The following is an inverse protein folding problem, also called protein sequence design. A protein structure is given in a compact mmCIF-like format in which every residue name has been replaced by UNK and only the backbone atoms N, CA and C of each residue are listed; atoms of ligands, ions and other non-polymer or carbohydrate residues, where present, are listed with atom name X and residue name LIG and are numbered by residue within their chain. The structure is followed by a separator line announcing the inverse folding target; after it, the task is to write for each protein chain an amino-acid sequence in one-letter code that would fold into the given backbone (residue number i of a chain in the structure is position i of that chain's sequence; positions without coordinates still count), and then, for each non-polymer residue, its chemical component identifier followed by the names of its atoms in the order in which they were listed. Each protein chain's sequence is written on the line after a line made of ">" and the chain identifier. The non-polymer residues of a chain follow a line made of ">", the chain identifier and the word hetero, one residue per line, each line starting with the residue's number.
data_IF_101254882300
#
_entry.id   IF_101254882300
#
_cell.length_a   1.000
_cell.length_b   1.000
_cell.length_c   1.000
_cell.angle_alpha   90.00
_cell.angle_beta   90.00
_cell.angle_gamma   90.00
#
_symmetry.space_group_name_H-M   'P 1'
#
loop_
_entity.id
_entity.type
_entity.pdbx_description
1 polymer ?
#
# COMPACT_ATOMS: atom_id res chain seq x y z
N UNK A 1 -15.79 17.86 -22.06
CA UNK A 1 -14.94 17.06 -22.87
C UNK A 1 -15.19 15.71 -22.80
N UNK A 2 -15.16 14.88 -24.33
CA UNK A 2 -15.51 14.14 -24.62
C UNK A 2 -14.28 13.42 -24.56
N UNK A 3 -13.89 12.02 -24.26
CA UNK A 3 -12.48 11.36 -25.42
C UNK A 3 -13.36 10.34 -26.38
N UNK A 4 -12.50 10.61 -27.09
CA UNK A 4 -12.56 9.69 -28.71
C UNK A 4 -11.63 8.68 -28.73
N UNK A 5 -11.56 7.36 -28.44
CA UNK A 5 -11.00 6.72 -29.22
C UNK A 5 -9.84 6.11 -28.87
N UNK A 6 -9.61 5.77 -27.37
CA UNK A 6 -8.74 4.97 -26.65
C UNK A 6 -9.38 3.93 -25.79
N UNK A 7 -9.06 2.70 -25.98
CA UNK A 7 -9.77 1.37 -25.17
C UNK A 7 -9.18 1.56 -24.26
N UNK A 8 -10.28 1.62 -22.81
CA UNK A 8 -9.72 1.16 -21.77
C UNK A 8 -8.68 -0.17 -21.91
N UNK A 9 -7.68 -0.29 -21.08
CA UNK A 9 -6.98 -1.65 -21.23
C UNK A 9 -7.60 -1.83 -19.59
N UNK A 10 -8.62 -2.55 -19.23
CA UNK A 10 -9.05 -3.27 -18.37
C UNK A 10 -8.21 -4.36 -18.19
N UNK A 11 -7.49 -4.01 -17.20
CA UNK A 11 -6.24 -5.10 -16.51
C UNK A 11 -7.05 -5.87 -15.45
N UNK A 12 -8.39 -6.96 -15.73
CA UNK A 12 -8.36 -7.48 -14.30
C UNK A 12 -7.68 -8.14 -13.24
N UNK A 13 -7.38 -7.73 -12.63
CA UNK A 13 -6.21 -8.51 -11.41
C UNK A 13 -7.54 -8.75 -10.32
N UNK A 14 -7.43 -9.69 -9.52
CA UNK A 14 -8.22 -10.44 -8.21
C UNK A 14 -8.50 -11.44 -8.92
N UNK A 15 -9.07 -12.54 -7.66
CA UNK A 15 -9.54 -13.74 -7.44
C UNK A 15 -10.59 -12.29 -7.85
N UNK A 16 -11.81 -13.28 -8.67
CA UNK A 16 -13.56 -12.46 -8.73
C UNK A 16 -13.97 -13.19 -7.39
N UNK A 17 -14.70 -12.24 -6.33
CA UNK A 17 -14.90 -12.65 -4.82
C UNK A 17 -15.32 -11.82 -3.67
N UNK A 18 -14.07 -11.07 -4.11
CA UNK A 18 -13.87 -9.56 -2.87
C UNK A 18 -12.87 -9.78 -1.87
N UNK A 19 -11.81 -9.75 -2.10
CA UNK A 19 -11.33 -9.10 -0.40
C UNK A 19 -9.77 -7.80 -0.62
N UNK A 20 -9.60 -8.24 -2.17
CA UNK A 20 -8.64 -6.94 -2.94
C UNK A 20 -8.53 -5.94 -2.04
N UNK A 21 -7.48 -5.32 -1.45
CA UNK A 21 -7.35 -3.75 -1.03
C UNK A 21 -6.51 -3.19 -1.90
N UNK A 22 -7.41 -1.93 -2.44
CA UNK A 22 -6.19 -1.19 -2.76
C UNK A 22 -5.70 -0.20 -2.40
N UNK A 23 -3.93 -0.23 -2.90
CA UNK A 23 -2.53 0.23 -1.79
C UNK A 23 -2.23 1.00 -2.50
N UNK A 24 -2.70 2.07 -3.63
CA UNK A 24 -1.86 3.05 -3.87
C UNK A 24 -1.00 3.94 -3.62
N UNK A 25 0.46 3.68 -4.04
CA UNK A 25 1.87 4.51 -3.58
C UNK A 25 3.04 4.39 -4.76
N UNK A 26 4.07 5.04 -4.33
CA UNK A 26 5.23 5.10 -5.06
C UNK A 26 5.48 4.05 -4.62
N UNK A 27 5.73 3.07 -5.56
CA UNK A 27 7.01 1.56 -5.03
C UNK A 27 8.03 1.62 -5.82
N UNK A 28 8.74 2.09 -6.83
CA UNK A 28 9.53 2.06 -7.59
C UNK A 28 10.17 3.40 -7.51
N UNK A 29 9.75 4.68 -6.51
CA UNK A 29 10.86 5.93 -6.50
C UNK A 29 10.81 6.77 -7.24
N UNK A 30 9.98 6.91 -8.45
CA UNK A 30 9.94 7.91 -9.69
C UNK A 30 8.98 8.87 -8.99
N UNK A 31 8.51 8.94 -7.68
CA UNK A 31 7.52 10.27 -6.83
C UNK A 31 6.12 10.23 -7.91
N UNK A 32 5.54 9.06 -8.12
CA UNK A 32 4.38 8.69 -8.51
C UNK A 32 4.23 8.11 -8.35
N UNK A 33 2.36 7.92 -8.20
CA UNK A 33 1.60 6.77 -7.15
C UNK A 33 1.59 5.62 -8.38
N UNK A 34 1.91 4.10 -7.87
CA UNK A 34 1.92 2.96 -8.56
C UNK A 34 0.41 2.49 -8.34
N UNK A 35 -0.13 2.09 -9.36
CA UNK A 35 -1.24 0.46 -9.50
C UNK A 35 -0.86 -0.09 -8.06
N UNK A 36 -1.23 -0.40 -7.08
CA UNK A 36 -1.18 -1.52 -6.55
C UNK A 36 -2.53 -2.39 -5.86
N UNK A 37 -2.48 -3.46 -5.08
CA UNK A 37 -3.12 -4.20 -4.29
C UNK A 37 -2.69 -5.36 -3.29
N UNK A 38 -3.58 -5.05 -2.38
CA UNK A 38 -3.03 -5.72 -0.91
C UNK A 38 -4.17 -6.95 -1.20
N UNK A 39 -3.83 -8.61 -1.18
CA UNK A 39 -5.06 -9.35 -1.17
C UNK A 39 -4.52 -10.40 0.20
N UNK A 40 -5.51 -10.36 0.78
CA UNK A 40 -5.65 -10.53 2.45
C UNK A 40 -5.12 -11.89 2.54
N UNK A 41 -5.93 -12.64 1.60
CA UNK A 41 -5.98 -14.23 1.82
C UNK A 41 -4.38 -15.30 1.47
N UNK A 42 -3.42 -14.01 0.61
CA UNK A 42 -2.36 -14.87 0.32
C UNK A 42 -1.46 -13.40 1.23
N UNK A 43 -2.01 -12.76 1.97
CA UNK A 43 -0.70 -11.64 2.72
C UNK A 43 0.12 -10.87 1.39
N UNK A 44 -0.42 -10.94 0.10
CA UNK A 44 0.29 -10.60 -1.08
C UNK A 44 -0.07 -9.35 -1.71
N UNK A 45 1.14 -8.51 -1.45
CA UNK A 45 0.88 -6.96 -2.13
C UNK A 45 1.58 -6.79 -3.99
N UNK A 46 0.67 -6.54 -4.77
CA UNK A 46 0.76 -6.55 -5.87
C UNK A 46 0.98 -5.09 -6.91
N UNK A 47 1.80 -4.69 -7.37
CA UNK A 47 2.08 -3.48 -7.63
C UNK A 47 2.57 -3.31 -9.33
N UNK A 48 1.84 -2.70 -9.90
CA UNK A 48 1.95 -2.52 -11.08
C UNK A 48 2.61 -1.05 -11.71
N UNK A 49 4.16 -0.60 -11.94
CA UNK A 49 4.43 0.48 -11.48
C UNK A 49 3.55 1.25 -12.98
N UNK A 50 3.24 2.52 -13.57
CA UNK A 50 2.46 3.03 -13.96
C UNK A 50 3.43 3.79 -15.56
N UNK A 51 4.85 3.80 -14.98
CA UNK A 51 5.24 4.58 -15.72
C UNK A 51 5.92 3.31 -16.59
N UNK A 52 6.52 2.27 -16.04
CA UNK A 52 7.50 1.09 -16.59
C UNK A 52 6.26 0.32 -17.12
N UNK A 53 5.30 -0.39 -16.89
CA UNK A 53 4.27 -1.30 -17.03
C UNK A 53 4.68 -2.13 -16.01
N UNK A 54 6.01 -2.47 -15.33
CA UNK A 54 6.39 -3.25 -14.68
C UNK A 54 5.51 -4.58 -13.41
N UNK A 55 5.42 -5.26 -13.49
CA UNK A 55 4.99 -5.81 -12.36
C UNK A 55 6.01 -6.31 -11.11
N UNK A 56 5.33 -6.30 -9.48
CA UNK A 56 6.11 -6.52 -8.82
C UNK A 56 5.23 -7.13 -7.67
N UNK A 57 5.52 -8.03 -7.10
CA UNK A 57 4.95 -8.78 -5.78
C UNK A 57 6.13 -9.11 -4.96
N UNK A 58 4.91 -8.94 -3.26
CA UNK A 58 5.63 -9.72 -2.38
C UNK A 58 4.72 -10.00 -1.53
N UNK A 59 5.02 -10.82 -0.63
CA UNK A 59 4.27 -11.42 0.68
C UNK A 59 4.81 -10.57 1.45
N UNK A 60 4.06 -9.88 2.64
CA UNK A 60 4.31 -9.60 3.32
C UNK A 60 2.97 -9.13 4.34
N UNK A 61 2.81 -10.11 5.99
CA UNK A 61 1.88 -10.35 6.54
C UNK A 61 1.16 -11.52 6.89
N UNK A 62 0.47 -12.04 7.44
CA UNK A 62 0.22 -13.35 7.90
C UNK A 62 -1.44 -13.71 6.86
N UNK A 63 -1.46 -14.59 6.01
CA UNK A 63 -2.87 -14.79 4.95
C UNK A 63 -3.77 -15.42 5.98
N UNK A 64 -4.99 -14.97 5.47
CA UNK A 64 -6.32 -15.23 6.19
C UNK A 64 -6.63 -14.51 7.72
N UNK A 65 -5.55 -13.08 7.99
CA UNK A 65 -6.25 -12.62 8.82
C UNK A 65 -6.49 -11.50 8.91
N UNK A 66 -6.28 -10.59 10.73
CA UNK A 66 -7.38 -9.65 10.26
C UNK A 66 -6.34 -8.53 9.99
N UNK A 67 -5.31 -8.75 9.39
CA UNK A 67 -4.18 -7.96 8.78
C UNK A 67 -4.47 -6.86 7.88
N UNK A 68 -4.80 -5.57 8.02
CA UNK A 68 -5.31 -4.51 7.06
C UNK A 68 -3.80 -3.86 6.60
N UNK A 69 -3.74 -3.46 5.50
CA UNK A 69 -2.38 -2.66 4.66
C UNK A 69 -2.52 -1.19 4.84
N UNK A 70 -1.47 -0.39 4.92
CA UNK A 70 -1.15 0.98 5.13
C UNK A 70 0.22 0.86 4.07
N UNK A 71 -0.50 2.13 3.75
CA UNK A 71 1.37 2.51 2.82
C UNK A 71 1.78 4.08 2.70
N UNK A 72 2.73 4.50 3.05
CA UNK A 72 3.29 5.38 3.22
C UNK A 72 4.73 5.07 3.79
N UNK A 73 5.58 6.13 3.31
CA UNK A 73 6.92 6.19 3.36
C UNK A 73 7.32 6.56 4.89
N UNK A 74 7.57 5.87 5.64
CA UNK A 74 7.38 5.80 6.92
C UNK A 74 9.25 6.10 7.81
N UNK A 75 10.19 6.04 6.60
CA UNK A 75 11.12 6.17 6.70
C UNK A 75 12.48 7.01 5.84
N UNK A 76 11.81 7.70 5.13
CA UNK A 76 11.77 9.14 4.52
C UNK A 76 12.70 9.16 2.96
N UNK A 77 12.84 7.70 2.70
CA UNK A 77 13.40 7.11 1.46
C UNK A 77 13.11 7.76 0.13
N UNK A 78 12.11 8.13 0.09
CA UNK A 78 10.74 8.24 -1.20
C UNK A 78 10.57 7.43 -1.50
N UNK A 79 10.40 5.93 -0.88
CA UNK A 79 9.56 4.94 -1.63
C UNK A 79 8.75 4.37 -0.81
N UNK A 80 7.31 4.40 -1.14
CA UNK A 80 6.54 3.69 -0.36
C UNK A 80 6.86 2.41 0.25
N UNK A 81 6.41 2.04 1.73
CA UNK A 81 6.76 1.46 2.67
C UNK A 81 5.77 0.41 2.36
N UNK A 82 5.82 -0.77 2.99
CA UNK A 82 4.13 -2.01 3.27
C UNK A 82 4.27 -2.43 4.77
N UNK A 83 3.12 -1.53 5.30
CA UNK A 83 2.76 -1.27 6.66
C UNK A 83 1.73 -2.19 6.80
N UNK A 84 1.39 -2.85 8.10
CA UNK A 84 0.47 -3.86 8.21
C UNK A 84 0.05 -3.09 9.55
N UNK A 85 -1.46 -2.64 9.44
CA UNK A 85 -2.23 -2.90 10.93
C UNK A 85 -2.49 -4.02 11.66
N UNK A 86 -2.56 -4.71 12.56
CA UNK A 86 -2.62 -5.90 13.34
C UNK A 86 -3.82 -5.59 14.32
N UNK A 87 -5.22 -5.71 14.08
CA UNK A 87 -6.33 -5.53 15.03
C UNK A 87 -6.41 -5.76 16.14
N UNK A 88 -5.87 -7.25 16.06
CA UNK A 88 -5.98 -8.14 17.34
C UNK A 88 -4.98 -7.87 18.20
N UNK A 89 -3.73 -7.18 17.82
CA UNK A 89 -2.75 -7.20 18.80
C UNK A 89 -2.48 -5.10 18.58
N UNK A 90 -3.19 -4.56 18.11
CA UNK A 90 -2.68 -3.17 17.58
C UNK A 90 -1.29 -2.86 17.42
N UNK A 91 -0.70 -3.72 16.44
CA UNK A 91 0.43 -3.92 15.54
C UNK A 91 0.77 -3.16 14.23
N UNK A 92 1.42 -2.72 14.10
CA UNK A 92 1.72 -1.65 12.70
C UNK A 92 3.49 -2.25 12.62
N UNK A 93 2.89 -2.96 11.84
CA UNK A 93 4.58 -4.21 10.78
C UNK A 93 4.73 -3.64 10.24
N UNK A 94 6.07 -2.90 9.49
CA UNK A 94 6.25 -1.93 8.69
C UNK A 94 7.44 -2.45 7.85
N UNK A 95 7.27 -3.22 6.80
CA UNK A 95 8.40 -3.19 5.82
C UNK A 95 9.06 -2.47 5.43
N UNK A 96 10.00 -2.04 5.44
CA UNK A 96 10.77 -0.90 4.67
C UNK A 96 11.17 -0.71 3.45
N UNK A 97 10.84 0.03 2.49
CA UNK A 97 11.42 -0.04 1.33
C UNK A 97 12.66 -0.13 0.34
N UNK A 98 13.33 1.15 2.08
CA UNK A 98 15.02 1.31 1.98
C UNK A 98 16.11 0.14 2.04
N UNK A 99 15.23 -1.57 2.89
CA UNK A 99 15.61 -2.41 2.76
C UNK A 99 16.46 -2.61 4.35
N UNK A 100 15.77 -1.75 5.73
CA UNK A 100 15.96 -1.45 6.45
C UNK A 100 15.44 -2.92 7.48
N UNK A 101 15.82 -3.09 8.47
CA UNK A 101 15.04 -4.56 9.34
C UNK A 101 13.72 -3.83 9.48
N UNK A 102 12.91 -5.07 9.40
CA UNK A 102 10.99 -4.78 9.60
C UNK A 102 11.24 -4.34 11.40
N UNK A 103 10.12 -3.34 11.27
CA UNK A 103 9.89 -2.96 12.80
C UNK A 103 7.99 -3.32 13.07
N UNK A 104 8.22 -3.52 14.39
CA UNK A 104 6.95 -3.74 14.98
C UNK A 104 6.84 -2.95 16.19
N UNK A 105 5.49 -1.82 16.51
CA UNK A 105 4.96 -0.77 17.19
C UNK A 105 3.37 -1.33 17.36
N UNK A 106 3.45 -1.10 18.59
CA UNK A 106 1.72 -1.28 19.48
C UNK A 106 1.71 0.08 19.60
N UNK A 107 0.65 0.35 18.47
CA UNK A 107 -0.03 2.06 18.92
C UNK A 107 -1.47 1.34 18.56
N UNK A 108 -2.17 2.30 19.22
CA UNK A 108 -4.27 1.83 19.17
C UNK A 108 -4.44 1.12 20.16
N UNK A 109 -5.66 1.09 19.67
CA UNK A 109 -6.72 -0.35 20.84
C UNK A 109 -6.58 -1.26 20.00
N UNK A 110 -6.25 -2.41 20.79
CA UNK A 110 -6.27 -4.11 20.37
C UNK A 110 -8.08 -4.14 20.39
N UNK A 111 -8.37 -5.13 19.01
CA UNK A 111 -9.65 -5.47 19.29
C UNK A 111 -10.54 -4.51 18.48
N UNK A 112 -10.02 -3.17 18.42
CA UNK A 112 -11.00 -1.89 18.19
C UNK A 112 -11.61 -2.18 16.26
N UNK A 113 -12.21 -1.23 16.03
CA UNK A 113 -13.12 -1.61 14.74
C UNK A 113 -12.01 -0.01 13.89
N UNK A 114 -10.90 0.00 14.52
CA UNK A 114 -9.71 1.04 13.87
C UNK A 114 -9.70 1.14 12.79
N UNK A 115 -9.71 1.40 11.59
CA UNK A 115 -9.39 1.28 10.21
C UNK A 115 -8.21 2.31 10.06
N UNK A 116 -7.05 1.14 10.00
CA UNK A 116 -5.79 2.55 9.27
C UNK A 116 -6.21 3.10 8.07
N UNK A 117 -6.05 4.42 7.89
CA UNK A 117 -5.84 5.05 6.85
C UNK A 117 -4.71 5.27 6.37
N UNK A 118 -4.37 4.73 4.94
CA UNK A 118 -3.17 5.02 4.38
C UNK A 118 -2.96 5.92 4.68
N UNK A 119 -1.86 6.68 4.98
CA UNK A 119 -0.81 8.14 4.33
C UNK A 119 -1.33 8.31 3.31
N UNK A 120 -2.00 9.20 2.65
CA UNK A 120 -1.58 10.00 1.39
C UNK A 120 -0.40 10.53 1.51
N UNK A 121 0.77 9.83 0.41
CA UNK A 121 1.92 10.62 0.58
C UNK A 121 1.27 12.22 -0.38
N UNK A 122 2.11 12.69 0.57
CA UNK A 122 1.57 14.36 0.44
C UNK A 122 2.71 15.05 0.25
N UNK A 123 4.39 14.42 0.23
CA UNK A 123 4.95 14.99 0.24
C UNK A 123 6.38 15.50 -0.98
N UNK A 124 6.74 15.90 -1.73
CA UNK A 124 7.47 17.10 -0.94
C UNK A 124 7.51 18.42 -1.41
N UNK A 125 5.93 19.39 -1.36
CA UNK A 125 5.97 20.47 -1.30
C UNK A 125 5.79 20.87 0.24
N UNK A 126 6.98 20.88 1.16
CA UNK A 126 7.39 21.65 1.79
C UNK A 126 7.03 23.83 1.97
N UNK A 127 5.91 23.86 1.37
CA UNK A 127 5.30 25.06 1.22
C UNK A 127 4.01 25.33 2.26
N UNK A 128 4.16 25.32 3.61
CA UNK A 128 3.20 25.86 4.71
C UNK A 128 2.79 26.98 3.82
N UNK A 129 1.51 26.42 3.54
CA UNK A 129 0.79 27.99 2.86
C UNK A 129 0.48 28.93 4.02
N UNK A 130 1.14 30.42 3.25
CA UNK A 130 0.96 31.47 3.85
C UNK A 130 -0.04 32.35 3.09
#
# INVERSE_FOLDING_TARGET
>A
MKYSGGGFDIVNWGEGGGVDIPVPGDYDGDRRADLAVYQPTRALWAVRSLVTGAISSVTWGIAGTDDLPVVGDFDGDGTADRTIYRRSTAQWITKFSSGRPPIAITWGEAASRDYPIPAPDFDLNYLPYY
#
